data_IF_937845288535
#
_entry.id   IF_937845288535
#
_cell.length_a   1.000
_cell.length_b   1.000
_cell.length_c   1.000
_cell.angle_alpha   90.00
_cell.angle_beta   90.00
_cell.angle_gamma   90.00
#
_symmetry.space_group_name_H-M   'P 1'
#
loop_
_entity.id
_entity.type
_entity.pdbx_description
1 polymer ?
#
# COMPACT_ATOMS: atom_id res chain seq x y z
N UNK A 1 -3.54 -22.90 -40.24
CA UNK A 1 -2.41 -22.63 -39.68
C UNK A 1 -3.16 -22.28 -38.33
N UNK A 2 -1.80 -22.41 -37.71
CA UNK A 2 -2.40 -22.35 -36.02
C UNK A 2 -3.14 -21.92 -35.29
N UNK A 3 -3.76 -21.57 -34.46
CA UNK A 3 -4.24 -21.54 -33.17
C UNK A 3 -3.43 -20.73 -31.93
N UNK A 4 -3.27 -19.77 -31.76
CA UNK A 4 -2.67 -19.09 -30.50
C UNK A 4 -3.28 -18.98 -29.60
N UNK A 5 -3.52 -19.93 -28.61
CA UNK A 5 -4.80 -19.68 -27.45
C UNK A 5 -4.19 -18.39 -26.57
N UNK A 6 -5.53 -17.90 -25.87
CA UNK A 6 -5.26 -17.22 -25.06
C UNK A 6 -4.10 -16.97 -23.63
N UNK A 7 -3.52 -16.11 -23.30
CA UNK A 7 -2.47 -15.66 -22.51
C UNK A 7 -3.26 -15.20 -21.60
N UNK A 8 -4.35 -16.06 -20.41
CA UNK A 8 -4.65 -15.72 -19.27
C UNK A 8 -3.76 -15.50 -18.40
N UNK A 9 -3.12 -14.74 -18.00
CA UNK A 9 -1.86 -14.46 -17.14
C UNK A 9 -2.86 -15.04 -15.59
N UNK A 10 -2.54 -16.06 -15.23
CA UNK A 10 -3.33 -16.68 -13.86
C UNK A 10 -2.21 -16.08 -12.80
N UNK A 11 -2.96 -15.82 -11.79
CA UNK A 11 -2.17 -15.13 -10.90
C UNK A 11 -0.78 -16.32 -10.38
N UNK A 12 0.41 -15.82 -10.11
CA UNK A 12 0.94 -17.29 -9.97
C UNK A 12 0.84 -16.82 -8.40
N UNK A 13 0.43 -18.31 -7.12
CA UNK A 13 0.08 -18.46 -6.62
C UNK A 13 1.43 -19.11 -5.98
N UNK A 14 2.33 -18.25 -5.75
CA UNK A 14 3.31 -18.78 -5.02
C UNK A 14 2.73 -19.27 -3.75
N UNK A 15 3.78 -20.36 -3.17
CA UNK A 15 3.33 -20.72 -1.91
C UNK A 15 3.56 -20.12 -1.04
N UNK A 16 2.82 -19.83 0.12
CA UNK A 16 3.01 -18.66 0.91
C UNK A 16 3.96 -18.99 2.15
N UNK A 17 5.07 -18.17 1.86
CA UNK A 17 6.10 -18.48 2.88
C UNK A 17 5.17 -18.19 3.92
N UNK A 18 5.52 -18.70 5.03
CA UNK A 18 4.99 -17.63 6.57
C UNK A 18 5.43 -16.74 6.57
N UNK A 19 4.90 -15.52 5.96
CA UNK A 19 5.33 -14.39 5.83
C UNK A 19 5.31 -13.55 7.18
N UNK A 20 5.91 -13.11 7.81
CA UNK A 20 5.99 -12.14 8.68
C UNK A 20 5.10 -11.20 8.14
N UNK A 21 4.52 -10.57 8.87
CA UNK A 21 3.77 -9.31 8.88
C UNK A 21 4.53 -8.09 7.92
N UNK A 22 5.82 -7.80 8.48
CA UNK A 22 7.06 -6.75 7.59
C UNK A 22 7.32 -6.76 6.81
N UNK A 23 7.64 -8.46 6.06
CA UNK A 23 7.55 -9.30 4.95
C UNK A 23 6.74 -8.68 4.03
N UNK A 24 5.54 -9.15 4.41
CA UNK A 24 4.01 -9.15 3.32
C UNK A 24 4.18 -7.35 3.16
N UNK A 25 4.23 -6.79 4.46
CA UNK A 25 4.02 -4.92 4.21
C UNK A 25 4.63 -4.71 3.30
N UNK A 26 6.20 -5.01 3.01
CA UNK A 26 7.32 -4.61 2.26
C UNK A 26 7.05 -4.86 0.63
N UNK A 27 6.07 -6.27 0.61
CA UNK A 27 6.04 -6.74 -0.71
C UNK A 27 4.56 -5.81 -1.29
N UNK A 28 3.65 -5.61 -0.53
CA UNK A 28 2.54 -4.99 -0.69
C UNK A 28 3.15 -3.23 -1.20
N UNK A 29 4.08 -2.82 -0.45
CA UNK A 29 4.94 -1.59 -0.77
C UNK A 29 5.25 -1.71 -2.04
N UNK A 30 6.07 -2.29 -2.37
CA UNK A 30 6.61 -2.63 -3.78
C UNK A 30 5.88 -2.68 -4.88
N UNK A 31 5.04 -3.63 -4.76
CA UNK A 31 3.67 -3.95 -5.67
C UNK A 31 2.80 -2.77 -5.96
N UNK A 32 2.55 -2.00 -4.69
CA UNK A 32 2.15 -0.71 -4.98
C UNK A 32 2.33 0.70 -5.98
N UNK A 33 4.16 0.80 -5.22
CA UNK A 33 4.93 1.63 -6.56
C UNK A 33 5.40 0.95 -8.12
N UNK A 34 4.53 -0.10 -8.15
CA UNK A 34 4.55 -0.23 -9.89
C UNK A 34 3.80 0.08 -10.17
N UNK A 35 2.77 0.18 -9.88
CA UNK A 35 0.98 0.76 -9.98
C UNK A 35 0.93 1.93 -10.17
N UNK A 36 1.83 2.84 -9.35
CA UNK A 36 1.72 3.90 -9.03
C UNK A 36 0.60 5.17 -8.42
N UNK A 37 0.55 3.56 -7.17
CA UNK A 37 -0.64 3.96 -6.38
C UNK A 37 -0.08 4.25 -4.85
N UNK A 38 0.94 4.42 -4.79
CA UNK A 38 1.40 5.04 -3.35
C UNK A 38 1.39 6.52 -2.95
N UNK A 39 0.36 7.05 -2.09
CA UNK A 39 1.11 8.32 -2.26
C UNK A 39 1.65 8.70 -1.04
N UNK A 40 3.05 9.85 -1.11
CA UNK A 40 3.78 9.62 -0.29
C UNK A 40 3.92 11.28 0.27
N UNK A 41 4.22 11.00 1.40
CA UNK A 41 5.08 12.14 2.06
C UNK A 41 3.34 12.81 3.00
N UNK A 42 3.00 13.36 4.00
CA UNK A 42 2.28 14.07 4.94
C UNK A 42 1.38 14.27 3.94
N UNK A 43 1.23 15.21 3.13
CA UNK A 43 -0.02 16.16 2.45
C UNK A 43 -0.36 15.49 1.31
N UNK A 44 -0.04 14.62 0.50
CA UNK A 44 -0.22 13.93 -0.65
C UNK A 44 -1.33 12.50 0.57
N UNK A 45 -0.60 12.18 1.75
CA UNK A 45 -1.29 11.01 2.29
C UNK A 45 -2.58 11.64 3.06
N UNK A 46 -2.32 12.88 3.51
CA UNK A 46 -4.06 13.27 4.17
C UNK A 46 -5.00 13.57 3.10
N UNK A 47 -4.50 14.00 2.08
CA UNK A 47 -5.18 14.49 1.08
C UNK A 47 -6.09 12.73 0.05
N UNK A 48 -5.10 11.66 0.17
CA UNK A 48 -5.93 10.80 -0.32
C UNK A 48 -6.85 9.78 0.48
N UNK A 49 -6.44 10.11 2.28
CA UNK A 49 -6.96 9.94 3.19
C UNK A 49 -8.41 10.42 3.25
N UNK A 50 -8.66 11.87 3.02
CA UNK A 50 -9.55 12.64 3.15
C UNK A 50 -10.13 12.03 1.97
N UNK A 51 -10.06 11.79 1.06
CA UNK A 51 -10.41 11.37 -0.32
C UNK A 51 -11.19 9.84 -0.31
N UNK A 52 -10.68 9.18 1.10
CA UNK A 52 -11.38 7.94 1.28
C UNK A 52 -10.55 7.15 -0.06
N UNK A 53 -9.51 7.01 -0.65
CA UNK A 53 -9.19 6.50 -1.34
C UNK A 53 -7.65 5.73 -1.11
N UNK A 54 -7.23 5.84 0.07
CA UNK A 54 -6.16 5.42 0.49
C UNK A 54 -7.16 3.97 1.50
N UNK A 55 -6.34 2.62 1.47
CA UNK A 55 -6.83 1.25 1.49
C UNK A 55 -5.85 1.01 3.16
N UNK A 56 -4.88 1.50 3.25
CA UNK A 56 -3.50 1.32 3.85
C UNK A 56 -2.92 2.40 4.34
N UNK A 57 -2.38 3.01 5.56
CA UNK A 57 -2.02 3.76 5.86
C UNK A 57 -0.57 3.10 6.89
N UNK A 58 0.88 3.70 6.26
CA UNK A 58 2.27 3.43 7.14
C UNK A 58 2.51 4.88 8.04
N UNK A 59 2.65 5.04 8.97
CA UNK A 59 3.38 6.20 9.91
C UNK A 59 4.40 5.91 10.50
N UNK A 60 5.41 6.23 10.40
CA UNK A 60 6.72 6.14 11.29
C UNK A 60 6.54 6.71 12.72
N UNK A 61 7.31 6.14 13.26
CA UNK A 61 6.91 6.39 15.10
C UNK A 61 7.75 7.54 15.41
N UNK A 62 9.19 7.96 14.80
CA UNK A 62 9.80 9.04 15.13
C UNK A 62 9.98 9.56 14.04
N UNK A 63 8.17 10.62 14.16
CA UNK A 63 8.10 12.09 13.81
C UNK A 63 8.45 13.23 14.62
N UNK A 64 9.02 13.95 14.16
CA UNK A 64 9.86 14.81 14.81
C UNK A 64 8.48 15.87 15.75
N UNK A 65 7.45 16.16 14.96
CA UNK A 65 6.32 17.10 15.33
C UNK A 65 5.44 15.80 15.88
N UNK A 66 5.01 15.79 17.17
CA UNK A 66 3.71 14.59 17.61
C UNK A 66 2.51 15.09 16.87
N UNK A 67 1.88 16.29 16.46
CA UNK A 67 0.77 16.44 15.80
C UNK A 67 0.62 16.03 14.43
N UNK A 68 2.14 15.66 13.81
CA UNK A 68 1.77 15.03 12.43
C UNK A 68 1.08 12.87 13.03
N UNK A 69 1.28 13.07 13.98
CA UNK A 69 0.91 11.18 14.21
C UNK A 69 -0.52 11.80 14.96
N UNK A 70 -0.69 12.33 15.61
CA UNK A 70 -2.45 12.71 15.89
C UNK A 70 -3.60 12.96 14.80
N UNK A 71 -2.77 13.76 13.70
CA UNK A 71 -3.64 14.13 12.46
C UNK A 71 -3.89 13.35 11.94
N UNK A 72 -2.78 12.23 11.26
CA UNK A 72 -3.13 10.98 10.93
C UNK A 72 -3.97 9.96 11.52
N UNK A 73 -3.70 9.75 12.38
CA UNK A 73 -4.70 8.87 13.65
C UNK A 73 -5.55 9.18 12.87
N UNK A 74 -6.24 10.37 13.59
CA UNK A 74 -7.64 11.10 13.69
C UNK A 74 -8.05 10.71 11.76
N UNK A 75 -7.24 10.81 11.02
CA UNK A 75 -7.87 10.86 9.44
C UNK A 75 -8.10 9.40 9.07
N UNK A 76 -7.66 8.58 10.42
CA UNK A 76 -7.63 6.86 9.86
C UNK A 76 -8.57 6.31 10.85
N UNK A 77 -9.31 6.88 11.20
CA UNK A 77 -10.12 6.55 12.42
C UNK A 77 -11.65 7.01 12.04
N UNK A 78 -12.04 7.80 10.72
CA UNK A 78 -13.06 8.23 10.52
C UNK A 78 -13.89 7.41 9.03
#
# INVERSE_FOLDING_TARGET
>A
MSDNEGETSAPIIAAAPILDVNMALQEVLKTSLTHDGLARGLHEAAKALDKRQAHLCVLATNCDEPMYQKLVEALCAE
#
